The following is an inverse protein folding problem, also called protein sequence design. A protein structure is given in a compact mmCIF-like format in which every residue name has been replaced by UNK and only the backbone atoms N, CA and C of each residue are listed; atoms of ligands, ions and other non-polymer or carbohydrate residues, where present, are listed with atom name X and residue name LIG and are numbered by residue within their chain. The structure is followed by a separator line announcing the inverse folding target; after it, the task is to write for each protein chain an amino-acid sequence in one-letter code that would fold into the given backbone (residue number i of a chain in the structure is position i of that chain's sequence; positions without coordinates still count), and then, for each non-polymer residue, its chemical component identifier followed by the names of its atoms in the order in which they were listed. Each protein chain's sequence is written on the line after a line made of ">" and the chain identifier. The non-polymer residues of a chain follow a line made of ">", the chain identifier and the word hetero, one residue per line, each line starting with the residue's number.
data_IF_603962715080
#
_entry.id   IF_603962715080
#
_cell.length_a   1.000
_cell.length_b   1.000
_cell.length_c   1.000
_cell.angle_alpha   90.00
_cell.angle_beta   90.00
_cell.angle_gamma   90.00
#
_symmetry.space_group_name_H-M   'P 1'
#
loop_
_entity.id
_entity.type
_entity.pdbx_description
1 polymer ?
#
# COMPACT_ATOMS: atom_id res chain seq x y z
N UNK A 1 3.51 -1.90 20.19
CA UNK A 1 3.29 -2.92 19.41
C UNK A 1 4.30 -4.51 19.78
N UNK A 2 3.97 -5.30 19.06
CA UNK A 2 5.10 -6.73 19.67
C UNK A 2 6.13 -6.64 19.04
N UNK A 3 6.95 -7.34 20.07
CA UNK A 3 8.67 -7.10 19.32
C UNK A 3 8.52 -7.43 17.76
N UNK A 4 8.97 -7.21 16.88
CA UNK A 4 8.95 -7.66 15.64
C UNK A 4 9.73 -9.02 14.87
N UNK A 5 10.06 -10.07 16.02
CA UNK A 5 10.51 -11.44 15.78
C UNK A 5 9.15 -12.16 15.61
N UNK A 6 8.47 -11.46 16.44
CA UNK A 6 6.40 -11.88 17.07
C UNK A 6 5.84 -12.04 16.32
N UNK A 7 5.88 -10.83 15.06
CA UNK A 7 5.07 -10.70 14.26
C UNK A 7 4.66 -11.14 12.52
N UNK A 8 3.63 -11.65 12.29
CA UNK A 8 3.27 -11.90 10.94
C UNK A 8 2.83 -10.31 10.30
N UNK A 9 3.62 -10.45 9.25
CA UNK A 9 3.80 -9.35 8.26
C UNK A 9 3.19 -9.70 7.02
N UNK A 10 2.56 -8.68 5.94
CA UNK A 10 2.16 -8.75 4.79
C UNK A 10 2.64 -7.47 3.83
N UNK A 11 3.38 -8.07 2.84
CA UNK A 11 4.07 -7.23 2.32
C UNK A 11 3.63 -6.93 0.62
N UNK A 12 2.48 -6.07 0.07
CA UNK A 12 2.10 -6.14 -0.86
C UNK A 12 3.42 -5.85 -2.34
N UNK A 13 3.24 -6.68 -3.21
CA UNK A 13 4.27 -6.01 -4.09
C UNK A 13 5.58 -5.97 -3.55
N UNK A 14 5.83 -7.24 -2.69
CA UNK A 14 7.27 -7.59 -2.82
C UNK A 14 8.21 -8.92 -2.81
N UNK A 15 8.15 -8.66 -4.87
CA UNK A 15 9.08 -9.49 -5.52
C UNK A 15 10.21 -8.88 -6.01
N UNK A 16 10.15 -7.47 -6.30
CA UNK A 16 11.04 -6.21 -6.31
C UNK A 16 10.94 -5.07 -5.62
N UNK A 17 12.31 -4.09 -6.10
CA UNK A 17 12.38 -2.67 -5.66
C UNK A 17 11.99 -3.08 -4.38
N UNK A 18 11.69 -1.58 -3.64
CA UNK A 18 11.55 -1.70 -2.28
C UNK A 18 10.69 -2.75 -1.43
N UNK A 19 9.94 -3.18 -1.75
CA UNK A 19 9.19 -4.12 -0.97
C UNK A 19 9.88 -5.39 -0.86
N UNK A 20 10.32 -5.86 -1.75
CA UNK A 20 11.57 -6.91 -1.54
C UNK A 20 12.67 -6.77 -0.60
N UNK A 21 12.90 -5.35 -0.52
CA UNK A 21 14.02 -5.09 0.49
C UNK A 21 13.41 -4.97 2.21
N UNK A 22 12.38 -4.55 1.76
CA UNK A 22 11.50 -4.35 3.19
C UNK A 22 11.62 -5.99 3.73
N UNK A 23 10.75 -6.71 3.12
CA UNK A 23 10.61 -7.74 3.08
C UNK A 23 11.94 -8.67 3.43
N UNK A 24 12.75 -8.51 3.04
CA UNK A 24 14.31 -9.45 3.22
C UNK A 24 14.80 -8.29 4.88
N UNK A 25 14.44 -7.20 4.91
CA UNK A 25 14.98 -6.63 6.46
C UNK A 25 14.32 -6.99 7.53
N UNK A 26 12.80 -7.31 6.98
CA UNK A 26 11.63 -7.47 8.29
C UNK A 26 12.25 -9.20 8.91
N UNK A 27 12.72 -10.24 7.53
CA UNK A 27 13.08 -11.43 7.82
C UNK A 27 14.32 -11.91 8.75
N UNK A 28 14.88 -10.53 8.23
CA UNK A 28 16.62 -10.28 8.68
C UNK A 28 16.75 -10.12 10.35
N UNK A 29 15.21 -9.82 10.52
CA UNK A 29 15.00 -9.45 12.25
C UNK A 29 13.88 -10.49 12.84
N UNK A 30 13.69 -11.36 12.25
CA UNK A 30 13.28 -12.43 12.34
C UNK A 30 11.53 -12.18 12.49
N UNK A 31 11.10 -11.39 11.67
CA UNK A 31 9.50 -11.09 11.69
C UNK A 31 9.23 -12.72 10.69
N UNK A 32 7.79 -12.86 10.77
CA UNK A 32 7.35 -13.91 9.66
C UNK A 32 6.48 -13.20 8.64
N UNK A 33 7.55 -13.27 7.57
CA UNK A 33 7.26 -12.10 6.38
C UNK A 33 6.33 -13.10 5.64
N UNK A 34 5.08 -12.42 5.23
CA UNK A 34 4.60 -13.24 3.97
C UNK A 34 4.82 -12.23 2.71
N UNK A 35 5.42 -12.82 1.78
CA UNK A 35 5.65 -11.95 0.65
C UNK A 35 4.62 -12.53 -0.43
N UNK A 36 4.34 -10.52 -1.59
CA UNK A 36 3.35 -11.06 -2.49
C UNK A 36 3.98 -10.52 -3.77
N UNK A 37 3.45 -11.02 -4.61
CA UNK A 37 3.69 -10.96 -6.07
C UNK A 37 2.44 -11.76 -7.26
N UNK A 38 2.48 -11.46 -8.22
CA UNK A 38 1.64 -11.86 -9.64
C UNK A 38 2.24 -13.01 -10.50
N UNK A 39 3.89 -12.89 -10.34
CA UNK A 39 4.25 -14.01 -11.01
C UNK A 39 5.27 -15.40 -10.12
N UNK A 40 4.73 -16.56 -9.82
CA UNK A 40 4.77 -17.42 -9.01
C UNK A 40 6.25 -17.98 -8.67
N UNK A 41 7.04 -17.97 -10.14
CA UNK A 41 8.64 -17.51 -10.03
C UNK A 41 9.17 -16.89 -9.24
N UNK A 42 9.16 -15.63 -9.32
CA UNK A 42 9.74 -14.32 -8.87
C UNK A 42 8.91 -14.50 -7.08
N UNK A 43 7.81 -14.67 -6.73
CA UNK A 43 7.68 -14.87 -5.33
C UNK A 43 8.33 -16.04 -4.36
N UNK A 44 8.40 -17.40 -5.37
CA UNK A 44 9.24 -18.71 -4.65
C UNK A 44 10.87 -18.07 -4.87
N UNK A 45 11.34 -17.61 -5.30
CA UNK A 45 13.10 -16.92 -5.77
C UNK A 45 12.91 -15.91 -4.38
N UNK A 46 11.64 -15.17 -4.33
CA UNK A 46 12.24 -13.87 -3.21
C UNK A 46 12.15 -14.53 -1.55
N UNK A 47 11.00 -15.44 -1.94
CA UNK A 47 10.99 -16.22 -0.37
C UNK A 47 12.52 -17.01 -0.07
N UNK A 48 12.69 -17.83 -1.52
CA UNK A 48 14.29 -18.29 -0.80
C UNK A 48 15.31 -17.59 -0.42
N UNK A 49 15.59 -15.97 -1.51
CA UNK A 49 16.45 -15.04 -1.51
C UNK A 49 16.08 -14.39 -0.34
N UNK A 50 15.08 -14.00 0.58
CA UNK A 50 14.99 -13.05 1.37
C UNK A 50 14.73 -13.91 3.12
N UNK A 51 14.31 -15.02 3.27
CA UNK A 51 14.13 -16.38 4.51
C UNK A 51 12.86 -15.61 4.58
N UNK A 52 12.20 -15.04 4.11
CA UNK A 52 10.68 -14.89 4.37
C UNK A 52 10.01 -16.42 4.29
N UNK A 53 8.61 -16.04 5.40
CA UNK A 53 8.22 -17.59 6.01
C UNK A 53 7.64 -18.14 4.60
N UNK A 54 6.73 -17.55 3.85
CA UNK A 54 5.57 -18.39 2.55
C UNK A 54 5.56 -16.64 1.66
N UNK A 55 5.78 -17.50 0.23
CA UNK A 55 5.21 -16.62 -0.73
C UNK A 55 3.47 -16.36 -0.91
N UNK A 56 2.73 -15.84 -1.48
CA UNK A 56 1.67 -15.34 -1.62
C UNK A 56 1.25 -15.01 -3.30
N UNK A 57 0.37 -15.56 -4.36
CA UNK A 57 0.49 -15.18 -5.68
C UNK A 57 -0.76 -14.99 -6.14
N UNK A 58 -0.95 -13.73 -6.09
CA UNK A 58 -2.54 -12.69 -6.31
C UNK A 58 -2.21 -11.68 -8.07
N UNK A 59 -2.73 -11.45 -7.94
CA UNK A 59 -3.00 -9.93 -9.14
C UNK A 59 -3.72 -9.10 -8.76
N UNK A 60 -3.34 -8.07 -7.96
CA UNK A 60 -3.91 -6.90 -7.49
C UNK A 60 -4.78 -6.22 -8.53
N UNK A 61 -5.05 -6.39 -9.68
CA UNK A 61 -5.58 -6.14 -10.59
C UNK A 61 -6.73 -6.72 -11.19
N UNK A 62 -7.01 -7.89 -10.03
CA UNK A 62 -8.30 -8.65 -10.25
C UNK A 62 -8.75 -8.53 -8.68
N UNK A 63 -9.67 -8.03 -8.15
CA UNK A 63 -10.86 -8.02 -7.30
C UNK A 63 -10.99 -9.89 -6.49
N UNK A 64 -11.43 -10.44 -7.96
CA UNK A 64 -11.09 -12.09 -7.51
C UNK A 64 -9.78 -12.42 -6.60
N UNK A 65 -9.00 -11.98 -7.42
CA UNK A 65 -7.58 -12.44 -6.66
C UNK A 65 -7.30 -11.98 -5.43
N UNK A 66 -7.72 -10.92 -5.16
CA UNK A 66 -6.98 -9.92 -4.22
C UNK A 66 -8.23 -10.47 -2.52
N UNK A 67 -9.39 -11.42 -3.36
CA UNK A 67 -10.49 -11.82 -2.56
C UNK A 67 -9.84 -12.99 -2.13
N UNK A 68 -9.30 -13.87 -3.08
CA UNK A 68 -8.62 -15.41 -2.65
C UNK A 68 -7.01 -14.82 -2.12
N UNK A 69 -6.43 -13.69 -1.76
CA UNK A 69 -5.37 -13.52 -1.43
C UNK A 69 -5.68 -13.39 -0.29
N UNK A 70 -6.68 -12.66 0.14
CA UNK A 70 -7.28 -12.55 1.72
C UNK A 70 -7.39 -13.50 2.34
N UNK A 71 -8.36 -14.64 1.78
CA UNK A 71 -8.83 -16.29 2.65
C UNK A 71 -7.24 -16.91 2.57
N UNK A 72 -6.09 -16.70 2.29
CA UNK A 72 -5.35 -17.37 2.53
C UNK A 72 -4.48 -16.77 3.82
N UNK A 73 -4.70 -16.11 4.19
CA UNK A 73 -4.12 -15.07 5.55
C UNK A 73 -4.87 -15.36 6.88
N UNK A 74 -4.70 -16.05 7.78
CA UNK A 74 -5.31 -16.42 8.95
C UNK A 74 -5.09 -15.18 9.95
N UNK A 75 -4.02 -14.90 10.32
CA UNK A 75 -3.54 -13.64 11.52
C UNK A 75 -2.75 -12.88 10.65
N UNK A 76 -2.73 -11.22 11.09
CA UNK A 76 -1.87 -10.51 10.69
C UNK A 76 -1.03 -9.11 11.98
N UNK A 77 -0.50 -9.19 11.86
CA UNK A 77 0.10 -7.94 12.95
C UNK A 77 0.40 -6.68 11.89
N UNK A 78 1.14 -6.84 10.82
CA UNK A 78 1.16 -5.73 10.21
C UNK A 78 0.82 -5.82 8.41
N UNK A 79 -0.08 -4.83 8.04
CA UNK A 79 -0.20 -4.65 6.61
C UNK A 79 0.43 -4.13 5.92
N UNK A 80 1.34 -4.29 5.25
CA UNK A 80 2.28 -2.96 4.36
C UNK A 80 1.71 -2.91 3.15
N UNK A 81 0.38 -2.29 2.48
CA UNK A 81 0.36 -1.93 1.30
C UNK A 81 1.44 -1.34 0.44
N UNK A 82 2.25 -2.18 -0.35
CA UNK A 82 3.57 -1.02 -1.21
C UNK A 82 3.36 -1.69 -2.38
N UNK A 83 2.47 -2.55 -2.90
CA UNK A 83 2.19 -2.57 -4.43
C UNK A 83 2.00 -1.09 -5.36
N UNK A 84 2.36 -1.17 -6.14
CA UNK A 84 2.05 0.17 -7.31
C UNK A 84 2.45 0.14 -8.19
N UNK A 85 1.96 0.59 -9.24
CA UNK A 85 2.06 0.78 -10.33
C UNK A 85 1.83 2.04 -11.45
N UNK A 86 3.37 2.27 -12.15
CA UNK A 86 2.14 3.58 -13.06
C UNK A 86 2.01 2.78 -14.67
N UNK A 87 0.75 2.70 -15.19
CA UNK A 87 0.54 2.68 -16.49
C UNK A 87 0.55 4.02 -17.54
N UNK A 88 1.69 3.84 -18.62
CA UNK A 88 1.77 4.41 -19.70
C UNK A 88 0.75 5.36 -20.60
N UNK A 89 -0.47 4.37 -20.50
CA UNK A 89 -1.51 4.15 -21.46
C UNK A 89 -3.11 3.73 -20.62
N UNK A 90 -3.87 4.29 -20.76
CA UNK A 90 -5.29 4.16 -19.81
C UNK A 90 -5.56 2.79 -20.44
N UNK A 91 -5.53 1.76 -19.37
CA UNK A 91 -6.04 0.22 -19.55
C UNK A 91 -6.92 -0.37 -18.39
N UNK A 92 -7.71 -1.14 -18.73
CA UNK A 92 -8.30 -1.49 -17.34
C UNK A 92 -8.01 -2.99 -16.36
N UNK A 93 -8.42 -2.64 -15.66
CA UNK A 93 -8.34 -4.41 -14.41
C UNK A 93 -9.27 -5.33 -15.04
N UNK A 94 -8.92 -6.18 -14.71
CA UNK A 94 -9.88 -7.49 -14.93
C UNK A 94 -11.71 -7.28 -14.84
N UNK A 95 -11.91 -6.62 -13.73
CA UNK A 95 -13.24 -5.67 -13.49
C UNK A 95 -13.76 -4.28 -14.15
N UNK A 96 -13.07 -3.78 -14.93
CA UNK A 96 -13.41 -2.85 -15.23
C UNK A 96 -12.98 -1.34 -15.22
N UNK A 97 -11.92 -1.21 -14.43
CA UNK A 97 -11.54 -0.20 -13.62
C UNK A 97 -10.05 0.42 -13.95
N UNK A 98 -9.84 1.40 -13.79
CA UNK A 98 -8.75 2.41 -14.37
C UNK A 98 -7.53 1.47 -13.88
N UNK A 99 -6.05 1.02 -14.61
CA UNK A 99 -5.69 -0.56 -14.40
C UNK A 99 -4.77 0.83 -12.99
N UNK A 100 -4.40 1.98 -12.95
CA UNK A 100 -3.36 2.31 -11.95
C UNK A 100 -4.40 2.93 -10.79
N UNK A 101 -5.39 3.07 -10.76
CA UNK A 101 -6.68 3.38 -9.29
C UNK A 101 -6.37 1.60 -8.78
N UNK A 102 -7.10 0.84 -9.85
CA UNK A 102 -7.61 -0.73 -9.22
C UNK A 102 -6.16 -0.91 -8.64
N UNK A 103 -5.16 -1.12 -8.77
CA UNK A 103 -3.87 -1.79 -8.29
C UNK A 103 -3.31 -1.18 -7.22
N UNK A 104 -3.30 0.69 -7.27
CA UNK A 104 -2.45 1.61 -6.24
C UNK A 104 -3.36 1.62 -4.97
N UNK A 105 -5.01 1.23 -5.25
CA UNK A 105 -5.89 2.18 -4.26
C UNK A 105 -6.59 1.10 -3.91
N UNK A 106 -8.00 0.23 -5.21
CA UNK A 106 -8.98 -0.59 -4.82
C UNK A 106 -8.32 -1.64 -4.05
N UNK A 107 -7.64 -2.14 -4.83
CA UNK A 107 -7.07 -3.61 -4.53
C UNK A 107 -6.49 -3.54 -2.85
N UNK A 108 -5.71 -2.47 -2.43
CA UNK A 108 -5.29 -2.32 -1.41
C UNK A 108 -6.78 -1.92 -0.10
N UNK A 109 -7.45 -1.07 -0.76
CA UNK A 109 -8.95 -0.95 -0.12
C UNK A 109 -9.40 -2.19 0.61
N UNK A 110 -9.61 -2.94 -0.87
CA UNK A 110 -10.35 -4.80 -0.21
C UNK A 110 -9.93 -5.33 0.59
N UNK A 111 -8.27 -5.49 -0.04
CA UNK A 111 -7.38 -5.49 0.74
C UNK A 111 -7.70 -5.85 2.15
N UNK A 112 -7.20 -4.55 2.79
CA UNK A 112 -7.38 -4.23 4.10
C UNK A 112 -8.64 -4.44 4.63
N UNK A 113 -9.60 -3.93 3.87
CA UNK A 113 -11.04 -4.63 4.44
C UNK A 113 -11.65 -5.85 5.11
N UNK A 114 -11.11 -6.30 4.05
CA UNK A 114 -11.10 -8.16 4.22
C UNK A 114 -10.08 -8.89 5.39
N UNK A 115 -9.21 -8.12 5.39
CA UNK A 115 -8.17 -8.30 6.54
C UNK A 115 -8.32 -7.98 7.93
N UNK A 116 -9.24 -6.86 8.15
CA UNK A 116 -9.68 -5.94 9.61
C UNK A 116 -9.75 -6.88 10.63
N UNK A 117 -10.51 -8.41 10.62
CA UNK A 117 -11.02 -8.71 11.37
C UNK A 117 -10.13 -10.14 11.83
N UNK A 118 -8.87 -9.83 10.70
CA UNK A 118 -7.85 -10.83 10.68
C UNK A 118 -6.34 -10.07 11.60
N UNK A 119 -6.59 -8.86 12.03
CA UNK A 119 -5.43 -8.29 12.88
C UNK A 119 -5.55 -8.27 14.42
N UNK A 120 -4.34 -8.78 14.46
CA UNK A 120 -4.15 -9.30 15.91
C UNK A 120 -3.55 -7.93 16.50
N UNK A 121 -4.51 -7.28 16.97
CA UNK A 121 -4.21 -6.31 17.56
C UNK A 121 -3.07 -6.57 18.90
N UNK A 122 -2.36 -5.19 19.70
CA UNK A 122 -2.03 -4.52 18.77
C UNK A 122 -1.47 -4.44 17.30
N UNK A 123 -1.88 -3.55 16.28
CA UNK A 123 -1.77 -3.79 14.80
C UNK A 123 -1.69 -2.34 14.03
N UNK A 124 -0.46 -2.62 13.13
CA UNK A 124 -0.47 -1.31 12.15
C UNK A 124 -0.74 -1.94 10.77
N UNK A 125 -1.11 -0.80 9.57
CA UNK A 125 -1.31 -0.70 7.89
C UNK A 125 -0.60 0.50 7.98
N UNK A 126 0.16 -0.07 6.72
CA UNK A 126 1.38 0.91 6.49
C UNK A 126 0.67 1.54 4.76
N UNK A 127 0.10 2.37 4.64
CA UNK A 127 0.20 2.48 3.62
C UNK A 127 1.30 3.24 2.54
N UNK A 128 2.17 2.18 1.28
CA UNK A 128 3.09 3.41 0.92
C UNK A 128 2.12 4.03 -0.62
N UNK A 129 2.05 5.54 -0.21
CA UNK A 129 1.56 6.52 -1.03
C UNK A 129 2.89 7.04 -1.88
N UNK A 130 2.83 8.24 -1.75
CA UNK A 130 3.46 9.15 -2.79
C UNK A 130 3.80 10.53 -1.98
N UNK A 131 4.65 11.92 -2.46
CA UNK A 131 4.56 13.16 -2.04
C UNK A 131 3.97 13.50 -3.63
N UNK A 132 3.74 12.66 -4.66
CA UNK A 132 3.33 13.58 -5.91
C UNK A 132 1.84 12.88 -5.71
N UNK A 133 1.24 13.84 -5.46
CA UNK A 133 -0.01 13.79 -5.42
C UNK A 133 -0.93 14.74 -6.34
N UNK A 134 -2.07 14.52 -6.61
CA UNK A 134 -3.14 15.09 -7.06
C UNK A 134 -4.45 15.11 -6.51
N UNK A 135 -5.46 15.67 -6.58
CA UNK A 135 -6.94 16.03 -6.00
C UNK A 135 -7.42 14.49 -7.12
N UNK A 136 -7.96 14.21 -6.30
CA UNK A 136 -9.09 13.21 -7.00
C UNK A 136 -10.40 14.00 -7.71
N UNK A 137 -10.34 13.79 -9.32
CA UNK A 137 -11.73 14.02 -10.11
C UNK A 137 -12.80 12.81 -9.71
N UNK A 138 -13.51 13.44 -8.77
CA UNK A 138 -14.79 12.19 -8.65
C UNK A 138 -15.83 12.39 -9.75
N UNK A 139 -15.67 13.00 -10.76
CA UNK A 139 -16.77 13.14 -12.14
C UNK A 139 -16.04 12.56 -13.10
N UNK A 140 -14.93 11.98 -12.75
CA UNK A 140 -14.15 10.98 -13.58
C UNK A 140 -12.95 10.34 -13.02
N UNK A 141 -13.25 9.28 -12.00
CA UNK A 141 -11.81 8.63 -11.05
C UNK A 141 -11.91 8.16 -12.04
N UNK A 142 -12.13 7.27 -12.51
CA UNK A 142 -11.64 6.45 -14.17
C UNK A 142 -10.60 6.80 -14.92
N UNK A 143 -11.13 8.58 -14.93
CA UNK A 143 -10.06 8.82 -16.09
C UNK A 143 -10.13 8.39 -17.36
N UNK A 144 -11.74 8.59 -17.60
CA UNK A 144 -12.21 7.99 -19.18
C UNK A 144 -11.63 8.77 -20.34
N UNK A 145 -11.91 10.55 -19.69
CA UNK A 145 -11.96 11.39 -20.09
C UNK A 145 -10.13 11.81 -19.71
N UNK A 146 -9.55 12.21 -20.92
CA UNK A 146 -7.96 13.03 -20.89
C UNK A 146 -7.15 12.13 -20.04
N UNK A 147 -7.07 11.07 -20.03
CA UNK A 147 -5.38 9.89 -19.17
C UNK A 147 -4.46 10.69 -19.16
N UNK A 148 -3.52 10.29 -18.78
CA UNK A 148 -1.88 10.84 -18.12
C UNK A 148 -1.71 9.88 -17.34
N UNK A 149 -0.63 9.36 -17.67
CA UNK A 149 0.06 8.34 -16.75
C UNK A 149 0.54 8.56 -15.47
N UNK A 150 1.15 10.17 -14.92
CA UNK A 150 1.37 10.52 -13.63
C UNK A 150 0.05 11.28 -13.17
N UNK A 151 -0.82 12.26 -13.95
CA UNK A 151 -1.62 12.70 -12.89
C UNK A 151 -2.84 11.40 -12.35
N UNK A 152 -2.77 10.09 -13.04
CA UNK A 152 -3.56 8.84 -12.87
C UNK A 152 -2.73 8.38 -11.74
N UNK A 153 -1.17 8.05 -11.58
CA UNK A 153 -0.33 7.43 -10.57
C UNK A 153 -0.71 8.99 -9.11
N UNK A 154 -0.72 10.31 -9.51
CA UNK A 154 -0.71 11.33 -8.60
C UNK A 154 -2.08 11.20 -7.91
N UNK A 155 -2.96 10.83 -8.49
CA UNK A 155 -4.76 10.80 -8.11
C UNK A 155 -4.40 9.26 -7.39
N UNK A 156 -3.92 8.42 -7.65
CA UNK A 156 -4.03 6.88 -7.37
C UNK A 156 -3.41 7.19 -5.67
N UNK A 157 -2.74 8.04 -5.92
CA UNK A 157 -1.23 8.02 -4.33
C UNK A 157 -2.18 9.00 -3.36
N UNK A 158 -2.75 10.12 -3.70
CA UNK A 158 -3.54 10.74 -3.10
C UNK A 158 -4.78 10.03 -2.38
N UNK A 159 -5.36 8.83 -2.87
CA UNK A 159 -6.44 8.02 -2.51
C UNK A 159 -5.90 7.34 -1.70
N UNK A 160 -4.81 7.10 -1.53
CA UNK A 160 -4.09 5.98 -0.55
C UNK A 160 -4.07 6.29 0.84
N UNK A 161 -3.81 8.00 0.91
CA UNK A 161 -3.52 9.13 1.64
C UNK A 161 -5.37 9.31 2.54
N UNK A 162 -6.32 9.35 1.41
CA UNK A 162 -7.37 9.55 1.62
C UNK A 162 -8.09 8.55 2.45
N UNK A 163 -7.67 7.03 2.31
CA UNK A 163 -7.82 6.11 2.47
C UNK A 163 -7.58 5.75 3.67
N UNK A 164 -6.29 6.42 4.04
CA UNK A 164 -5.93 5.90 5.46
C UNK A 164 -6.07 6.91 6.37
N UNK A 165 -6.33 7.99 5.93
CA UNK A 165 -7.40 9.11 7.10
C UNK A 165 -8.46 8.49 7.31
N UNK A 166 -9.71 8.08 6.50
CA UNK A 166 -10.68 7.33 6.72
C UNK A 166 -10.75 6.34 7.50
N UNK A 167 -9.56 5.53 7.50
CA UNK A 167 -9.68 4.28 7.84
C UNK A 167 -9.10 4.45 9.54
N UNK A 168 -7.92 5.50 9.78
CA UNK A 168 -7.83 5.46 10.99
C UNK A 168 -8.96 6.17 11.72
N UNK A 169 -9.70 7.28 10.91
CA UNK A 169 -10.53 7.41 12.11
C UNK A 169 -12.14 6.73 12.23
N UNK A 170 -12.23 5.48 10.92
CA UNK A 170 -13.33 4.21 11.98
C UNK A 170 -12.62 3.15 12.04
N UNK A 171 -11.40 3.45 12.43
CA UNK A 171 -10.75 2.40 13.61
C UNK A 171 -10.82 2.96 15.07
N UNK A 172 -11.16 4.41 15.27
CA UNK A 172 -10.81 5.02 16.60
C UNK A 172 -11.41 3.65 17.86
N UNK A 173 -10.95 3.85 18.77
CA UNK A 173 -11.33 2.53 19.80
C UNK A 173 -10.12 1.37 19.72
N UNK A 174 -10.25 0.97 18.64
CA UNK A 174 -9.22 -0.40 18.12
C UNK A 174 -7.89 -0.08 18.25
N UNK A 175 -6.92 -0.89 18.63
CA UNK A 175 -5.18 -0.79 18.97
C UNK A 175 -5.02 -1.71 17.70
N UNK A 176 -5.34 -0.64 16.65
CA UNK A 176 -5.06 -0.73 15.19
C UNK A 176 -4.20 1.02 15.06
N UNK A 177 -3.26 0.95 14.11
CA UNK A 177 -2.97 2.33 13.80
C UNK A 177 -2.97 2.01 12.00
N UNK A 178 -3.20 3.25 11.31
CA UNK A 178 -3.24 3.45 10.21
C UNK A 178 -2.24 4.62 9.52
N UNK A 179 -1.23 4.74 9.00
CA UNK A 179 -0.51 5.90 8.13
C UNK A 179 -0.06 5.29 6.89
N UNK A 180 0.20 6.71 6.21
CA UNK A 180 0.78 6.92 5.11
C UNK A 180 2.02 7.35 5.09
N UNK A 181 3.31 7.02 3.83
CA UNK A 181 4.44 7.72 4.20
C UNK A 181 4.60 7.48 1.92
N UNK A 182 5.72 8.88 2.22
CA UNK A 182 5.96 8.65 0.91
C UNK A 182 7.71 8.24 1.00
N UNK A 183 8.29 6.99 0.61
CA UNK A 183 9.37 6.67 1.13
C UNK A 183 10.75 7.11 1.15
N UNK A 184 10.83 7.45 -0.60
CA UNK A 184 12.07 8.28 -0.87
C UNK A 184 11.51 8.89 -2.26
N UNK A 185 12.12 9.89 -2.45
CA UNK A 185 11.58 10.83 -3.68
C UNK A 185 12.51 9.74 -5.13
N UNK A 186 11.74 9.27 -6.45
CA UNK A 186 12.70 8.69 -7.18
C UNK A 186 13.55 7.94 -7.11
N UNK A 187 13.26 6.25 -5.64
CA UNK A 187 13.64 5.60 -5.41
C UNK A 187 14.69 5.09 -6.97
N UNK A 188 15.78 4.19 -6.44
CA UNK A 188 16.42 3.62 -7.98
C UNK A 188 15.70 2.08 -7.43
N UNK A 189 14.76 2.17 -8.47
CA UNK A 189 13.68 1.33 -8.75
C UNK A 189 13.26 1.04 -9.86
N UNK A 190 12.95 0.20 -10.17
CA UNK A 190 12.59 -0.46 -12.32
C UNK A 190 11.52 0.51 -12.42
N UNK A 191 10.69 0.66 -11.51
CA UNK A 191 9.09 1.51 -11.91
C UNK A 191 10.09 3.06 -12.05
N UNK A 192 10.89 3.74 -11.41
CA UNK A 192 11.25 4.84 -11.59
C UNK A 192 12.01 5.27 -12.85
N UNK A 193 13.35 4.02 -13.28
CA UNK A 193 14.02 4.17 -14.31
C UNK A 193 13.16 4.13 -15.66
N UNK A 194 11.93 3.33 -15.59
CA UNK A 194 11.33 3.18 -17.03
C UNK A 194 10.28 4.31 -16.99
N UNK A 195 9.74 4.78 -15.96
CA UNK A 195 8.58 5.73 -15.88
C UNK A 195 8.55 7.51 -15.30
N UNK A 196 9.68 7.51 -14.46
CA UNK A 196 9.49 8.90 -14.00
C UNK A 196 11.04 9.11 -14.37
N UNK A 197 12.24 8.63 -14.82
CA UNK A 197 13.26 9.00 -15.76
C UNK A 197 14.46 8.40 -14.46
N UNK A 198 15.15 9.35 -14.48
CA UNK A 198 16.73 9.07 -13.41
C UNK A 198 16.64 9.28 -11.98
N UNK A 199 16.67 7.87 -11.03
CA UNK A 199 16.92 8.19 -9.72
C UNK A 199 17.39 9.58 -9.05
N UNK A 200 16.94 9.95 -8.06
CA UNK A 200 17.24 10.77 -6.85
C UNK A 200 17.94 10.01 -5.33
N UNK A 201 17.43 9.18 -4.67
CA UNK A 201 17.51 8.84 -3.67
C UNK A 201 18.02 7.19 -4.01
N UNK A 202 18.09 6.57 -3.14
CA UNK A 202 18.47 5.31 -2.83
C UNK A 202 17.58 4.21 -2.61
N UNK A 203 17.21 3.01 -2.38
CA UNK A 203 16.23 2.50 -2.10
C UNK A 203 16.43 2.09 -0.63
N UNK A 204 17.78 2.12 0.04
CA UNK A 204 17.85 1.91 1.24
C UNK A 204 16.82 3.09 1.87
N UNK A 205 17.06 4.10 1.81
CA UNK A 205 16.21 5.68 2.17
C UNK A 205 14.79 5.01 2.60
N UNK A 206 14.06 4.50 1.35
CA UNK A 206 12.92 4.51 1.42
C UNK A 206 12.37 2.74 2.74
N UNK A 207 13.41 1.93 2.52
CA UNK A 207 13.65 1.22 3.47
C UNK A 207 13.34 1.42 4.74
N UNK A 208 14.69 2.49 5.12
CA UNK A 208 14.45 3.12 6.22
C UNK A 208 13.42 4.21 6.88
N UNK A 209 12.52 4.48 6.09
CA UNK A 209 11.55 5.45 6.16
C UNK A 209 10.27 4.38 6.30
N UNK A 210 10.23 3.22 5.79
CA UNK A 210 8.96 2.02 5.73
C UNK A 210 9.34 1.34 7.10
N UNK A 211 10.65 0.74 7.08
CA UNK A 211 11.03 0.52 8.41
C UNK A 211 10.18 1.11 9.74
N UNK A 212 10.87 2.00 9.70
CA UNK A 212 9.99 2.80 10.60
C UNK A 212 8.41 3.03 10.62
N UNK A 213 7.68 3.16 9.78
CA UNK A 213 6.20 2.89 9.93
C UNK A 213 5.72 1.89 10.00
N UNK A 214 6.66 0.31 10.02
CA UNK A 214 6.52 -0.63 10.80
C UNK A 214 6.53 -0.97 12.05
N UNK A 215 7.74 -0.43 12.49
CA UNK A 215 8.51 -1.23 13.92
C UNK A 215 8.63 -0.20 14.87
N UNK A 216 9.11 1.52 14.66
CA UNK A 216 9.64 2.27 15.51
C UNK A 216 8.41 2.16 16.68
N UNK A 217 8.49 2.01 18.04
CA UNK A 217 8.03 2.50 18.74
C UNK A 217 7.29 3.84 19.16
N UNK A 218 8.09 5.09 18.59
CA UNK A 218 7.39 6.12 18.58
C UNK A 218 5.94 6.20 17.84
N UNK A 219 5.81 5.46 17.03
CA UNK A 219 4.88 5.60 16.50
C UNK A 219 3.61 4.53 16.92
N UNK A 220 3.90 3.86 18.54
CA UNK A 220 2.66 3.49 19.19
C UNK A 220 1.02 3.95 18.98
N UNK A 221 0.40 4.22 18.83
CA UNK A 221 -1.02 4.60 18.52
C UNK A 221 -1.20 5.82 18.14
N UNK A 222 0.06 6.23 17.18
CA UNK A 222 0.05 7.09 16.42
C UNK A 222 -0.44 6.64 14.53
N UNK A 223 -1.65 7.36 14.36
CA UNK A 223 -2.66 7.12 13.11
C UNK A 223 -2.98 8.50 12.51
N UNK A 224 -3.51 7.99 11.34
CA UNK A 224 -3.84 9.18 10.40
C UNK A 224 -2.79 10.13 10.24
N UNK A 225 -1.75 9.41 9.66
CA UNK A 225 -0.40 10.77 9.68
C UNK A 225 -0.08 10.11 7.90
N UNK A 226 0.24 11.19 7.69
CA UNK A 226 1.64 11.35 6.43
C UNK A 226 2.86 11.32 6.51
N UNK A 227 3.64 10.71 6.20
CA UNK A 227 5.03 10.89 6.41
C UNK A 227 6.16 11.31 5.16
N UNK A 228 6.97 12.06 5.53
CA UNK A 228 7.63 12.25 3.84
C UNK A 228 9.63 11.81 4.23
N UNK A 229 9.14 10.77 4.17
CA UNK A 229 11.18 9.57 4.71
C UNK A 229 10.17 9.54 6.00
N UNK A 230 10.91 9.71 7.05
CA UNK A 230 10.65 9.61 8.22
C UNK A 230 10.08 10.59 9.56
N UNK A 231 9.87 11.84 8.87
CA UNK A 231 9.47 12.95 8.75
C UNK A 231 7.56 13.08 9.06
N UNK A 232 7.16 13.60 10.05
CA UNK A 232 5.65 13.86 9.95
C UNK A 232 5.56 14.71 8.42
N UNK A 233 5.00 15.00 7.63
CA UNK A 233 4.14 16.03 6.41
C UNK A 233 3.15 16.76 6.09
N UNK A 234 2.78 17.40 6.14
CA UNK A 234 1.52 17.76 5.06
C UNK A 234 0.93 16.67 4.06
N UNK A 235 0.29 15.99 3.78
CA UNK A 235 -0.54 15.74 1.98
C UNK A 235 -1.29 16.79 1.53
N UNK A 236 -1.79 16.62 0.47
CA UNK A 236 -2.33 17.80 -0.52
C UNK A 236 -3.69 17.57 0.48
N UNK A 237 -4.26 18.80 -0.03
CA UNK A 237 -5.43 19.31 1.49
C UNK A 237 -6.61 18.50 1.34
N UNK A 238 -6.85 17.63 0.12
CA UNK A 238 -8.10 17.21 -0.15
C UNK A 238 -8.06 15.86 0.73
N UNK A 239 -6.83 15.76 1.25
CA UNK A 239 -6.73 14.32 1.99
C UNK A 239 -7.20 14.45 3.70
N UNK A 240 -7.32 15.74 3.73
CA UNK A 240 -8.02 16.28 5.58
C UNK A 240 -10.16 16.62 4.87
N UNK A 241 -10.46 17.03 3.81
CA UNK A 241 -11.67 17.04 3.71
C UNK A 241 -12.22 15.74 3.64
N UNK A 242 -13.41 16.00 4.80
CA UNK A 242 -13.72 14.57 5.40
C UNK A 242 -15.10 14.42 4.46
N UNK A 243 -15.62 14.99 3.58
CA UNK A 243 -16.32 14.83 2.60
C UNK A 243 -15.53 14.24 1.28
N UNK A 244 -14.43 14.54 1.43
CA UNK A 244 -13.71 13.86 -0.33
C UNK A 244 -13.39 12.49 0.36
N UNK A 245 -13.19 12.26 2.06
CA UNK A 245 -12.46 10.99 2.45
C UNK A 245 -13.95 10.43 2.49
N UNK A 246 -15.22 10.30 3.05
CA UNK A 246 -16.48 10.03 2.95
C UNK A 246 -17.02 9.16 1.12
N UNK A 247 -16.63 10.61 0.34
CA UNK A 247 -16.79 10.11 -1.18
C UNK A 247 -16.42 9.21 -1.81
N UNK A 248 -14.77 9.25 -1.51
CA UNK A 248 -13.77 8.58 -1.70
C UNK A 248 -14.25 6.35 -1.57
N UNK A 249 -14.50 6.80 0.15
CA UNK A 249 -14.72 4.91 0.73
C UNK A 249 -15.97 4.53 0.58
N UNK A 250 -17.36 5.49 -0.20
CA UNK A 250 -18.39 4.85 -0.49
C UNK A 250 -18.30 4.69 -1.52
N UNK A 251 -17.52 5.13 -2.50
CA UNK A 251 -17.13 4.66 -3.72
C UNK A 251 -15.95 3.67 -4.24
N UNK A 252 -15.79 2.76 -3.39
CA UNK A 252 -14.40 2.27 -3.24
C UNK A 252 -15.03 1.21 -3.12
N UNK A 253 -16.11 0.75 -2.20
CA UNK A 253 -16.77 -0.14 -1.19
C UNK A 253 -18.17 -0.52 -2.44
N UNK A 254 -18.56 0.80 -3.06
CA UNK A 254 -19.30 0.32 -4.50
C UNK A 254 -18.47 -0.39 -5.59
N UNK A 255 -17.55 0.26 -5.97
CA UNK A 255 -16.60 -0.45 -6.68
C UNK A 255 -15.86 -1.76 -6.52
N UNK A 256 -15.62 -2.00 -5.09
CA UNK A 256 -15.07 -3.40 -4.68
C UNK A 256 -15.71 -4.45 -4.44
N UNK A 257 -17.38 -4.24 -4.72
CA UNK A 257 -18.75 -4.89 -4.52
C UNK A 257 -18.88 -5.36 -2.90
N UNK A 258 -18.68 -4.53 -1.92
CA UNK A 258 -18.67 -4.71 -0.62
C UNK A 258 -19.57 -3.69 0.17
N UNK A 259 -20.27 -3.24 0.06
CA UNK A 259 -21.18 -1.82 -0.06
C UNK A 259 -22.37 -2.42 0.70
#
# INVERSE_FOLDING_TARGET
>A
MRPISDQTILVTGSTDGLGRRVAAELAARGARVLVHGRDAEKVEQTVRETGAERGLVADLSSLADVRRLAGQIDLLDTLVNNAGVIVPQRSESADGHELTFAVNHLSHFLLTSLLLDRLREPARIVNVASIGQAPLNFDDLMLERGYQAYPAYAQSKLAQVLFSNELAERLRGRDVTVNALHPATMMDTKMVREQLGRPRSSVEEGVAATLRAIADPQLDGVSGRFFDGTRDAAADPQAYDADARRRLWDESERLAGIA
#
